data_IF_860835255461
#
_entry.id   IF_860835255461
#
_cell.length_a   1.000
_cell.length_b   1.000
_cell.length_c   1.000
_cell.angle_alpha   90.00
_cell.angle_beta   90.00
_cell.angle_gamma   90.00
#
_symmetry.space_group_name_H-M   'P 1'
#
loop_
_entity.id
_entity.type
_entity.pdbx_description
1 polymer ?
#
# COMPACT_ATOMS: atom_id res chain seq x y z
N UNK A 1 7.54 6.44 5.12
CA UNK A 1 7.12 7.29 6.65
C UNK A 1 7.98 6.68 7.49
N UNK A 2 8.92 7.30 8.22
CA UNK A 2 9.61 6.82 9.08
C UNK A 2 9.37 6.35 10.58
N UNK A 3 9.23 5.47 11.22
CA UNK A 3 8.98 5.20 12.59
C UNK A 3 10.04 5.29 13.93
N UNK A 4 9.53 5.65 14.61
CA UNK A 4 10.73 6.15 16.34
C UNK A 4 11.54 4.81 16.02
N UNK A 5 13.10 4.95 15.85
CA UNK A 5 14.13 3.98 16.44
C UNK A 5 13.69 2.62 17.20
N UNK A 6 13.47 2.92 18.56
CA UNK A 6 13.16 1.92 19.59
C UNK A 6 12.02 1.07 19.09
N UNK A 7 11.15 1.38 18.50
CA UNK A 7 10.22 0.85 18.23
C UNK A 7 10.02 -0.70 17.09
N UNK A 8 11.32 -0.57 16.15
CA UNK A 8 11.31 -1.60 15.34
C UNK A 8 10.19 -1.35 14.38
N UNK A 9 10.65 -1.96 13.31
CA UNK A 9 9.95 -2.14 11.53
C UNK A 9 8.65 -2.80 12.34
N UNK A 10 7.04 -2.38 11.52
CA UNK A 10 6.55 -3.40 11.23
C UNK A 10 6.08 -4.57 10.49
N UNK A 11 5.58 -5.72 11.29
CA UNK A 11 5.59 -6.57 10.65
C UNK A 11 4.67 -8.01 10.99
N UNK A 12 3.74 -8.59 9.46
CA UNK A 12 2.73 -8.90 9.55
C UNK A 12 3.06 -9.98 10.31
N UNK A 13 1.59 -10.65 11.30
CA UNK A 13 1.81 -12.06 11.56
C UNK A 13 1.98 -13.42 10.20
N UNK A 14 2.02 -14.24 10.21
CA UNK A 14 2.05 -15.18 8.97
C UNK A 14 0.74 -15.62 9.12
N UNK A 15 -0.25 -15.76 9.97
CA UNK A 15 -1.52 -16.26 10.26
C UNK A 15 -2.47 -15.32 9.77
N UNK A 16 -2.17 -14.22 9.57
CA UNK A 16 -2.99 -12.82 9.10
C UNK A 16 -3.14 -12.76 7.39
N UNK A 17 -2.10 -13.56 7.01
CA UNK A 17 -1.88 -13.77 5.66
C UNK A 17 -2.41 -15.14 4.56
N UNK A 18 -3.00 -16.11 5.39
CA UNK A 18 -3.76 -16.87 4.90
C UNK A 18 -5.37 -16.58 4.62
N UNK A 19 -5.54 -15.46 4.62
CA UNK A 19 -6.83 -14.94 3.84
C UNK A 19 -7.12 -14.08 2.44
N UNK A 20 -8.05 -15.03 1.79
CA UNK A 20 -7.74 -14.95 -0.02
C UNK A 20 -7.65 -13.22 -0.28
N UNK A 21 -7.82 -12.13 0.58
CA UNK A 21 -7.32 -10.82 0.45
C UNK A 21 -7.24 -9.98 1.36
N UNK A 22 -6.17 -10.18 2.06
CA UNK A 22 -5.48 -10.07 3.30
C UNK A 22 -5.83 -7.84 3.31
N UNK A 23 -5.86 -7.37 4.24
CA UNK A 23 -6.07 -5.98 4.39
C UNK A 23 -4.79 -5.29 5.08
N UNK A 24 -3.46 -5.04 4.62
CA UNK A 24 -2.42 -4.69 5.21
C UNK A 24 -2.47 -2.88 5.22
N UNK A 25 -1.88 -2.87 6.45
CA UNK A 25 -2.10 -1.24 6.91
C UNK A 25 -0.79 -1.06 6.54
N UNK A 26 -0.64 0.67 5.58
CA UNK A 26 0.02 1.53 5.25
C UNK A 26 1.23 1.02 5.76
N UNK A 27 1.29 1.44 7.08
CA UNK A 27 2.87 1.95 7.53
C UNK A 27 3.47 0.87 8.09
N UNK A 28 3.07 -0.46 7.25
CA UNK A 28 4.07 -2.21 6.83
C UNK A 28 4.97 -2.00 6.18
N UNK A 29 6.31 -2.66 6.96
CA UNK A 29 7.41 -3.04 5.91
C UNK A 29 7.32 -4.40 5.79
N UNK A 30 7.29 -4.37 4.36
CA UNK A 30 7.79 -5.30 3.00
C UNK A 30 8.58 -5.84 3.23
N UNK A 31 8.67 -7.25 4.05
CA UNK A 31 9.59 -8.13 4.47
C UNK A 31 9.69 -9.58 3.35
N UNK A 32 10.61 -9.88 3.15
CA UNK A 32 10.74 -11.30 1.90
C UNK A 32 9.22 -12.05 2.28
N UNK A 33 8.83 -12.66 3.40
CA UNK A 33 7.81 -13.28 3.55
C UNK A 33 6.47 -12.69 2.96
N UNK A 34 6.16 -11.66 2.58
CA UNK A 34 4.79 -11.28 1.97
C UNK A 34 5.37 -10.99 0.05
N UNK A 35 6.18 -11.58 -0.24
CA UNK A 35 6.28 -11.81 -1.65
C UNK A 35 5.31 -12.37 -2.19
N UNK A 36 4.89 -11.96 -3.27
CA UNK A 36 3.84 -12.56 -4.23
C UNK A 36 2.45 -12.71 -3.48
N UNK A 37 2.11 -11.93 -2.66
CA UNK A 37 0.88 -12.13 -1.80
C UNK A 37 0.15 -10.76 -2.45
N UNK A 38 -1.36 -11.02 -2.74
CA UNK A 38 -1.93 -9.63 -3.48
C UNK A 38 -3.49 -9.55 -1.56
N UNK A 39 -2.22 -8.37 -1.90
CA UNK A 39 -3.33 -7.54 -0.94
C UNK A 39 -4.05 -6.41 -1.03
N UNK A 40 -5.16 -6.32 0.08
CA UNK A 40 -5.81 -4.55 0.00
C UNK A 40 -5.08 -3.68 0.75
N UNK A 41 -4.95 -2.54 0.11
CA UNK A 41 -4.10 -1.48 0.99
C UNK A 41 -5.40 -0.18 0.87
N UNK A 42 -5.57 0.80 1.84
CA UNK A 42 -6.97 1.33 2.25
C UNK A 42 -5.67 2.81 1.27
N UNK A 43 -6.60 3.27 0.49
CA UNK A 43 -6.38 4.52 -0.14
C UNK A 43 -6.79 5.78 0.68
N UNK A 44 -7.80 5.80 1.58
CA UNK A 44 -8.61 7.10 2.59
C UNK A 44 -9.81 7.14 1.94
N UNK A 45 -10.03 6.02 0.81
CA UNK A 45 -11.59 5.86 0.14
C UNK A 45 -12.21 4.81 -0.08
N UNK A 46 -11.43 4.17 -0.78
CA UNK A 46 -11.24 2.78 -1.10
C UNK A 46 -9.81 1.92 -0.88
N UNK A 47 -10.44 0.76 -1.25
CA UNK A 47 -9.25 -0.50 -1.29
C UNK A 47 -8.58 -0.49 -2.75
N UNK A 48 -7.23 -0.38 -2.83
CA UNK A 48 -6.84 -1.05 -3.93
C UNK A 48 -5.77 -2.37 -3.78
N UNK A 49 -6.20 -2.79 -4.74
CA UNK A 49 -5.49 -4.20 -4.58
C UNK A 49 -4.08 -3.89 -5.06
N UNK A 50 -2.99 -4.67 -4.74
CA UNK A 50 -1.49 -4.51 -4.59
C UNK A 50 -1.12 -6.09 -4.74
N UNK A 51 -0.42 -6.30 -5.70
CA UNK A 51 0.83 -7.42 -5.63
C UNK A 51 2.22 -7.66 -5.23
N UNK A 52 2.78 -7.57 -4.13
CA UNK A 52 3.65 -7.34 -3.72
C UNK A 52 5.02 -8.08 -4.84
N UNK A 53 6.02 -7.27 -5.25
CA UNK A 53 7.24 -8.07 -5.82
C UNK A 53 8.30 -8.13 -4.99
N UNK A 54 9.51 -8.65 -5.42
CA UNK A 54 10.42 -8.63 -4.47
C UNK A 54 11.43 -7.35 -4.27
N UNK A 55 11.29 -6.56 -5.39
CA UNK A 55 12.34 -5.31 -5.56
C UNK A 55 11.75 -4.02 -4.49
N UNK A 56 10.73 -4.59 -4.18
CA UNK A 56 9.60 -3.50 -2.77
C UNK A 56 9.81 -4.18 -1.40
N UNK A 57 11.26 -4.78 -1.33
CA UNK A 57 11.35 -4.82 0.06
C UNK A 57 12.03 -3.78 0.78
N UNK A 58 11.70 -3.71 2.16
CA UNK A 58 12.36 -2.34 2.67
C UNK A 58 11.48 -1.13 2.89
N UNK A 59 10.73 -1.22 1.70
CA UNK A 59 9.67 -0.16 1.23
C UNK A 59 8.57 -0.67 2.44
N UNK A 60 7.54 0.41 2.55
CA UNK A 60 6.42 0.52 3.16
C UNK A 60 5.27 0.41 2.20
N UNK A 61 3.90 -0.56 2.52
CA UNK A 61 3.21 -0.78 1.47
C UNK A 61 2.71 0.05 1.05
N UNK A 62 2.03 1.55 1.84
CA UNK A 62 1.16 2.48 1.57
C UNK A 62 2.41 3.79 0.54
N UNK A 63 3.80 3.13 0.69
CA UNK A 63 4.24 4.18 -0.77
C UNK A 63 3.66 3.90 -2.06
N UNK A 64 3.28 2.55 -2.10
CA UNK A 64 2.72 2.19 -3.45
C UNK A 64 1.76 2.40 -4.36
N UNK A 65 0.63 3.39 -2.59
CA UNK A 65 -0.83 3.57 -3.07
C UNK A 65 -0.96 4.72 -2.74
N UNK A 66 -1.12 5.84 -3.87
CA UNK A 66 -1.44 7.17 -4.11
C UNK A 66 -2.80 7.54 -3.51
N UNK A 67 -2.48 8.18 -2.09
CA UNK A 67 -3.81 8.69 -1.46
C UNK A 67 -4.63 9.76 -2.04
N UNK A 68 -3.72 10.65 -3.11
CA UNK A 68 -4.52 11.88 -3.52
C UNK A 68 -4.64 11.44 -5.01
N UNK A 69 -6.06 11.75 -5.47
CA UNK A 69 -5.92 12.02 -6.92
C UNK A 69 -4.78 12.93 -7.41
N UNK A 70 -4.35 12.67 -8.91
CA UNK A 70 -3.75 13.59 -9.60
C UNK A 70 -4.39 14.89 -9.95
N UNK A 71 -3.81 16.27 -9.69
CA UNK A 71 -4.51 17.26 -9.85
C UNK A 71 -4.36 17.53 -11.78
N UNK A 72 -5.92 17.79 -12.23
CA UNK A 72 -5.53 17.83 -13.42
C UNK A 72 -6.57 19.55 -13.65
N UNK A 73 -6.24 20.41 -14.69
CA UNK A 73 -6.61 21.92 -15.01
C UNK A 73 -8.23 21.43 -15.25
N UNK A 74 -9.29 21.64 -14.95
CA UNK A 74 -10.91 20.91 -15.98
C UNK A 74 -10.47 21.94 -17.19
N UNK A 75 -10.61 20.92 -18.48
CA UNK A 75 -10.81 21.28 -19.86
C UNK A 75 -12.27 21.84 -19.76
N UNK A 76 -11.88 22.99 -20.55
CA UNK A 76 -12.69 24.48 -21.22
C UNK A 76 -13.32 23.25 -21.66
N UNK A 77 -14.88 23.18 -22.05
CA UNK A 77 -15.51 23.20 -23.02
C UNK A 77 -16.18 23.74 -23.91
N UNK A 78 -15.71 23.80 -25.24
CA UNK A 78 -16.00 24.78 -26.41
C UNK A 78 -17.62 24.66 -26.24
N UNK A 79 -18.32 25.56 -26.50
CA UNK A 79 -19.64 25.72 -26.74
C UNK A 79 -19.44 25.74 -28.30
N UNK A 80 -20.90 24.75 -28.51
CA UNK A 80 -21.09 25.13 -30.37
C UNK A 80 -21.92 26.28 -30.71
#
# INVERSE_FOLDING_TARGET
MKRSKWKGPLIVKLKDLETKLPVLPRNLEITSQVIGITCNVHTGKKYLKLTISDEMIGHKVGEFVPTRERFEFKKKKKKK
#
